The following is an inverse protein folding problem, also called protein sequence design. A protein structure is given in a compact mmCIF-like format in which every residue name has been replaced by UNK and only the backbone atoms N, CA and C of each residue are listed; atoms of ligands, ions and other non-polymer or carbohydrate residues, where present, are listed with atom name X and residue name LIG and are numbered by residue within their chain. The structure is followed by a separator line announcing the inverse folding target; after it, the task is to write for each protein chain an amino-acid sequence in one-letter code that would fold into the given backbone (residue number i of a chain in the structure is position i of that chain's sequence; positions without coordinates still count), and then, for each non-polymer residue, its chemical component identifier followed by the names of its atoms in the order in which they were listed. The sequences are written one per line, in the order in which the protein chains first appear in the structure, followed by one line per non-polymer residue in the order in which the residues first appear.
data_IF_229233750547
#
_entry.id   IF_229233750547
#
_cell.length_a   1.000
_cell.length_b   1.000
_cell.length_c   1.000
_cell.angle_alpha   90.00
_cell.angle_beta   90.00
_cell.angle_gamma   90.00
#
_symmetry.space_group_name_H-M   'P 1'
#
loop_
_entity.id
_entity.type
_entity.pdbx_description
1 polymer ?
2 non-polymer ?
3 non-polymer ?
4 non-polymer ?
5 non-polymer ?
6 water ?
#
# COMPACT_ATOMS: atom_id res chain seq x y z
N UNK A 4 26.60 19.07 8.72
CA UNK A 4 26.07 18.95 10.11
C UNK A 4 24.53 19.20 10.24
N UNK A 5 23.90 19.82 9.23
CA UNK A 5 22.50 20.27 9.37
C UNK A 5 21.65 20.00 8.13
N UNK A 6 20.50 19.39 8.34
CA UNK A 6 19.51 19.22 7.31
C UNK A 6 18.21 19.85 7.70
N UNK A 7 17.20 19.66 6.84
CA UNK A 7 15.88 20.24 7.02
C UNK A 7 14.79 19.21 6.79
N UNK A 8 13.79 19.27 7.65
CA UNK A 8 12.61 18.44 7.61
C UNK A 8 11.48 19.37 7.59
N UNK A 9 10.52 19.08 6.72
CA UNK A 9 9.29 19.81 6.69
C UNK A 9 8.17 18.88 7.04
N UNK A 10 7.46 19.24 8.09
CA UNK A 10 6.38 18.43 8.60
C UNK A 10 5.29 19.35 9.05
N UNK A 11 4.05 19.01 8.73
CA UNK A 11 2.93 19.77 9.26
C UNK A 11 2.92 21.18 8.71
N UNK A 12 3.45 21.35 7.51
CA UNK A 12 3.60 22.67 6.92
C UNK A 12 4.72 23.52 7.50
N UNK A 13 5.58 22.96 8.34
CA UNK A 13 6.64 23.76 8.96
C UNK A 13 8.03 23.19 8.64
N UNK A 14 8.94 24.03 8.17
CA UNK A 14 10.30 23.61 7.90
C UNK A 14 11.14 23.72 9.17
N UNK A 15 11.93 22.69 9.47
CA UNK A 15 12.75 22.67 10.68
C UNK A 15 14.18 22.36 10.30
N UNK A 16 15.10 23.00 11.02
CA UNK A 16 16.47 22.61 11.00
C UNK A 16 16.67 21.33 11.84
N UNK A 17 17.47 20.39 11.34
CA UNK A 17 17.70 19.14 12.05
C UNK A 17 19.15 18.75 12.00
N UNK A 18 19.74 18.67 13.20
CA UNK A 18 21.06 18.10 13.37
C UNK A 18 20.87 16.73 14.02
N UNK A 19 21.95 15.96 14.09
CA UNK A 19 21.83 14.55 14.47
C UNK A 19 21.46 14.44 15.95
N UNK A 20 21.91 15.38 16.75
CA UNK A 20 21.46 15.45 18.13
C UNK A 20 19.92 15.65 18.27
N UNK A 21 19.26 16.11 17.21
CA UNK A 21 17.80 16.30 17.23
C UNK A 21 16.98 15.02 16.94
N UNK A 22 17.67 13.94 16.60
CA UNK A 22 17.04 12.68 16.15
C UNK A 22 17.40 11.51 17.06
N UNK A 23 16.42 10.86 17.65
CA UNK A 23 16.66 9.69 18.45
C UNK A 23 16.42 8.47 17.56
N UNK A 24 17.42 7.60 17.49
CA UNK A 24 17.31 6.36 16.73
C UNK A 24 16.55 5.29 17.52
N UNK A 25 15.33 4.96 17.09
CA UNK A 25 14.52 4.01 17.81
C UNK A 25 14.60 2.63 17.18
N UNK A 26 15.42 2.47 16.14
CA UNK A 26 15.70 1.14 15.64
C UNK A 26 15.00 0.81 14.32
N UNK A 27 15.05 -0.45 13.96
CA UNK A 27 14.43 -1.00 12.74
C UNK A 27 12.91 -0.76 12.71
N UNK A 28 12.38 -0.69 11.50
CA UNK A 28 10.94 -0.60 11.31
C UNK A 28 10.35 -2.01 11.35
N UNK A 29 11.15 -2.99 10.95
CA UNK A 29 10.71 -4.37 11.01
C UNK A 29 11.17 -5.11 9.79
N UNK A 30 10.74 -6.37 9.67
CA UNK A 30 11.18 -7.23 8.59
C UNK A 30 10.65 -6.71 7.27
N UNK A 31 11.46 -5.87 6.59
CA UNK A 31 11.20 -5.47 5.20
C UNK A 31 11.86 -6.36 4.17
N UNK A 32 11.63 -6.04 2.90
CA UNK A 32 12.46 -6.56 1.80
C UNK A 32 13.42 -5.45 1.38
N UNK A 33 13.38 -4.33 2.11
CA UNK A 33 14.12 -3.15 1.75
C UNK A 33 15.41 -3.15 2.53
N UNK A 34 15.30 -2.82 3.81
CA UNK A 34 16.48 -2.64 4.65
C UNK A 34 16.94 -1.18 4.69
N UNK A 35 17.80 -0.92 5.67
CA UNK A 35 18.35 0.38 5.94
C UNK A 35 17.25 1.43 5.99
N UNK A 36 16.27 1.14 6.88
CA UNK A 36 15.25 2.07 7.35
C UNK A 36 15.13 2.02 8.88
N UNK A 37 15.10 3.20 9.47
CA UNK A 37 15.04 3.37 10.91
C UNK A 37 13.85 4.22 11.27
N UNK A 38 13.24 3.86 12.39
CA UNK A 38 12.30 4.69 13.07
C UNK A 38 13.11 5.69 13.89
N UNK A 39 12.84 6.97 13.74
CA UNK A 39 13.55 8.01 14.50
C UNK A 39 12.60 9.03 15.08
N UNK A 40 12.86 9.47 16.31
CA UNK A 40 12.05 10.51 16.85
C UNK A 40 12.74 11.85 16.61
N UNK A 41 11.99 12.79 16.07
CA UNK A 41 12.53 14.14 15.90
C UNK A 41 12.19 14.92 17.16
N UNK A 42 13.22 15.16 17.94
CA UNK A 42 13.09 15.77 19.27
C UNK A 42 12.42 17.14 19.30
N UNK A 43 12.55 17.93 18.23
CA UNK A 43 11.97 19.27 18.17
C UNK A 43 10.46 19.26 18.10
N UNK A 44 9.86 18.16 17.63
CA UNK A 44 8.39 18.09 17.51
C UNK A 44 7.74 16.91 18.19
N UNK A 45 8.52 15.89 18.53
CA UNK A 45 7.95 14.66 19.00
C UNK A 45 7.47 13.73 17.88
N UNK A 46 7.58 14.13 16.60
CA UNK A 46 7.17 13.20 15.50
C UNK A 46 8.15 12.05 15.44
N UNK A 47 7.63 10.83 15.26
CA UNK A 47 8.44 9.70 14.92
C UNK A 47 8.33 9.51 13.41
N UNK A 48 9.47 9.36 12.75
CA UNK A 48 9.57 9.39 11.32
C UNK A 48 10.39 8.21 10.93
N UNK A 49 10.36 7.87 9.64
CA UNK A 49 11.14 6.80 9.09
C UNK A 49 12.20 7.38 8.26
N UNK A 50 13.41 6.89 8.43
CA UNK A 50 14.55 7.42 7.70
C UNK A 50 15.16 6.28 6.93
N UNK A 51 15.21 6.41 5.60
CA UNK A 51 15.79 5.37 4.72
C UNK A 51 17.17 5.84 4.23
N UNK A 52 18.13 4.93 4.22
CA UNK A 52 19.49 5.25 3.76
C UNK A 52 19.69 4.63 2.40
N UNK A 53 20.13 5.44 1.42
CA UNK A 53 20.54 4.91 0.11
C UNK A 53 22.06 5.18 -0.02
N UNK A 54 22.87 4.11 -0.01
CA UNK A 54 24.30 4.28 -0.14
C UNK A 54 24.69 4.58 -1.56
N UNK A 55 25.65 5.50 -1.72
CA UNK A 55 26.20 5.79 -3.03
C UNK A 55 26.76 4.50 -3.62
N UNK A 56 27.35 3.63 -2.80
CA UNK A 56 27.91 2.36 -3.29
C UNK A 56 26.86 1.25 -3.59
N UNK A 57 25.58 1.53 -3.36
CA UNK A 57 24.57 0.47 -3.46
C UNK A 57 24.40 0.03 -4.90
N UNK A 58 23.60 -1.01 -5.10
CA UNK A 58 23.29 -1.52 -6.43
C UNK A 58 22.64 -0.44 -7.29
N UNK A 59 23.13 -0.28 -8.52
CA UNK A 59 22.57 0.74 -9.43
C UNK A 59 21.04 0.64 -9.54
N UNK A 60 20.54 -0.58 -9.74
CA UNK A 60 19.12 -0.82 -9.99
C UNK A 60 18.29 -0.40 -8.81
N UNK A 61 18.65 -0.93 -7.65
CA UNK A 61 17.96 -0.68 -6.43
C UNK A 61 17.93 0.83 -6.18
N UNK A 62 19.04 1.51 -6.48
CA UNK A 62 19.14 2.95 -6.26
C UNK A 62 18.32 3.75 -7.25
N UNK A 63 18.35 3.33 -8.51
CA UNK A 63 17.55 3.99 -9.54
C UNK A 63 16.05 3.92 -9.20
N UNK A 64 15.60 2.75 -8.74
CA UNK A 64 14.24 2.53 -8.28
C UNK A 64 13.85 3.39 -7.05
N UNK A 65 14.74 3.46 -6.07
CA UNK A 65 14.56 4.35 -4.96
C UNK A 65 14.33 5.81 -5.45
N UNK A 66 15.22 6.31 -6.27
CA UNK A 66 15.16 7.67 -6.78
C UNK A 66 13.89 7.97 -7.57
N UNK A 67 13.43 6.96 -8.33
CA UNK A 67 12.16 7.04 -9.08
C UNK A 67 10.94 7.06 -8.19
N UNK A 68 10.92 6.22 -7.16
CA UNK A 68 9.87 6.25 -6.20
C UNK A 68 9.92 7.58 -5.44
N UNK A 69 11.12 8.04 -5.11
CA UNK A 69 11.27 9.32 -4.41
C UNK A 69 10.70 10.48 -5.23
N UNK A 70 11.02 10.47 -6.51
CA UNK A 70 10.53 11.48 -7.45
C UNK A 70 9.02 11.58 -7.39
N UNK A 71 8.37 10.42 -7.45
CA UNK A 71 6.90 10.38 -7.34
C UNK A 71 6.38 10.89 -5.97
N UNK A 72 6.96 10.43 -4.87
CA UNK A 72 6.55 10.86 -3.56
C UNK A 72 6.65 12.39 -3.43
N UNK A 73 7.80 12.95 -3.85
CA UNK A 73 8.00 14.39 -3.83
C UNK A 73 6.92 15.13 -4.61
N UNK A 74 6.40 14.54 -5.69
CA UNK A 74 5.40 15.24 -6.46
C UNK A 74 4.02 14.87 -6.01
N UNK A 75 3.88 14.13 -4.92
CA UNK A 75 2.55 13.67 -4.50
C UNK A 75 2.14 14.35 -3.19
N UNK A 76 2.63 15.56 -2.99
CA UNK A 76 2.39 16.30 -1.73
C UNK A 76 0.92 16.63 -1.61
N UNK A 77 0.18 16.64 -2.72
CA UNK A 77 -1.24 16.94 -2.66
C UNK A 77 -2.14 15.72 -2.52
N UNK A 78 -1.57 14.52 -2.36
CA UNK A 78 -2.39 13.34 -2.19
C UNK A 78 -2.35 12.81 -0.75
N UNK A 79 -3.48 12.86 -0.04
CA UNK A 79 -3.57 12.37 1.32
C UNK A 79 -3.31 10.85 1.48
N UNK A 80 -3.33 10.11 0.39
CA UNK A 80 -3.31 8.64 0.46
C UNK A 80 -1.96 8.06 0.07
N UNK A 81 -0.96 8.92 -0.09
CA UNK A 81 0.41 8.52 -0.39
C UNK A 81 1.28 8.99 0.75
N UNK A 82 2.21 8.15 1.13
CA UNK A 82 3.16 8.44 2.23
C UNK A 82 4.04 9.62 1.83
N UNK A 83 4.19 10.59 2.71
CA UNK A 83 4.84 11.82 2.37
C UNK A 83 6.33 11.81 2.74
N UNK A 84 7.09 12.59 1.98
CA UNK A 84 8.46 12.86 2.27
C UNK A 84 8.69 14.17 3.01
N UNK A 85 9.36 14.06 4.15
CA UNK A 85 9.65 15.22 4.98
C UNK A 85 10.95 15.91 4.66
N UNK A 86 11.87 15.21 4.01
CA UNK A 86 13.13 15.81 3.67
C UNK A 86 14.10 14.81 3.16
N UNK A 87 15.23 15.33 2.71
CA UNK A 87 16.34 14.56 2.24
C UNK A 87 17.62 15.18 2.76
N UNK A 88 18.64 14.37 2.90
CA UNK A 88 19.93 14.80 3.38
C UNK A 88 21.01 14.01 2.60
N UNK A 89 21.81 14.72 1.83
CA UNK A 89 22.78 14.10 0.97
C UNK A 89 24.18 14.29 1.54
N UNK A 90 24.91 13.21 1.80
CA UNK A 90 26.30 13.31 2.23
C UNK A 90 27.13 12.85 1.06
N UNK A 91 28.46 12.86 1.24
CA UNK A 91 29.37 12.34 0.23
C UNK A 91 29.10 10.91 -0.15
N UNK A 92 28.62 10.13 0.82
CA UNK A 92 28.49 8.71 0.63
C UNK A 92 27.06 8.15 0.67
N UNK A 93 26.09 8.95 1.09
CA UNK A 93 24.75 8.47 1.30
C UNK A 93 23.73 9.49 0.96
N UNK A 94 22.52 9.00 0.80
CA UNK A 94 21.36 9.85 0.82
C UNK A 94 20.42 9.31 1.88
N UNK A 95 19.93 10.20 2.75
CA UNK A 95 18.91 9.87 3.72
C UNK A 95 17.63 10.53 3.39
N UNK A 96 16.57 9.75 3.44
CA UNK A 96 15.27 10.15 3.05
C UNK A 96 14.37 10.00 4.26
N UNK A 97 13.80 11.11 4.70
CA UNK A 97 12.87 11.10 5.78
C UNK A 97 11.43 11.01 5.24
N UNK A 98 10.72 10.05 5.80
CA UNK A 98 9.35 9.75 5.36
C UNK A 98 8.43 9.72 6.51
N UNK A 99 7.19 10.02 6.24
CA UNK A 99 6.10 9.78 7.15
C UNK A 99 6.11 8.32 7.61
N UNK A 100 6.04 8.13 8.92
CA UNK A 100 6.05 6.78 9.49
C UNK A 100 4.61 6.31 9.74
N UNK A 101 4.21 5.24 9.08
CA UNK A 101 2.92 4.61 9.34
C UNK A 101 3.12 3.51 10.38
N UNK A 102 2.01 2.91 10.81
CA UNK A 102 2.03 1.91 11.87
C UNK A 102 2.46 0.56 11.36
N UNK A 103 1.73 0.03 10.37
CA UNK A 103 2.08 -1.26 9.78
C UNK A 103 1.24 -1.46 8.53
N UNK A 104 1.49 -2.57 7.84
CA UNK A 104 0.80 -2.85 6.61
C UNK A 104 -0.35 -3.82 6.83
N UNK A 105 -1.22 -3.90 5.84
CA UNK A 105 -2.40 -4.73 5.96
C UNK A 105 -2.08 -6.18 6.04
N UNK A 106 -0.98 -6.58 5.39
CA UNK A 106 -0.50 -7.95 5.48
C UNK A 106 -0.24 -8.34 6.96
N UNK A 107 0.41 -7.44 7.67
CA UNK A 107 0.78 -7.68 9.09
C UNK A 107 -0.42 -7.56 9.99
N UNK A 108 -1.36 -6.68 9.65
CA UNK A 108 -2.61 -6.61 10.42
C UNK A 108 -3.38 -7.91 10.30
N UNK A 109 -3.42 -8.48 9.08
CA UNK A 109 -4.09 -9.76 8.88
C UNK A 109 -3.48 -10.81 9.76
N UNK A 110 -2.13 -10.81 9.85
CA UNK A 110 -1.45 -11.81 10.66
C UNK A 110 -1.78 -11.56 12.13
N UNK A 111 -1.79 -10.30 12.56
CA UNK A 111 -2.17 -9.97 13.95
C UNK A 111 -3.60 -10.35 14.31
N UNK A 112 -4.50 -10.14 13.38
CA UNK A 112 -5.92 -10.43 13.57
C UNK A 112 -6.18 -11.96 13.59
N UNK A 113 -5.22 -12.71 13.06
CA UNK A 113 -5.36 -14.15 12.82
C UNK A 113 -6.75 -14.45 12.23
N UNK A 114 -7.13 -13.69 11.22
CA UNK A 114 -8.41 -13.85 10.60
C UNK A 114 -8.86 -12.59 9.94
N UNK A 115 -10.16 -12.50 9.67
CA UNK A 115 -10.87 -11.42 9.01
C UNK A 115 -10.57 -10.04 9.64
N UNK A 116 -10.42 -9.08 8.77
CA UNK A 116 -10.46 -7.67 9.14
C UNK A 116 -11.86 -7.12 8.87
N UNK A 117 -12.44 -6.35 9.81
CA UNK A 117 -13.88 -5.96 9.64
C UNK A 117 -14.11 -5.15 8.37
N UNK A 118 -15.24 -5.37 7.70
CA UNK A 118 -15.69 -4.59 6.54
C UNK A 118 -15.50 -3.12 6.72
N UNK A 119 -15.93 -2.57 7.86
CA UNK A 119 -15.84 -1.14 8.11
C UNK A 119 -14.43 -0.64 7.82
N UNK A 120 -13.43 -1.40 8.24
CA UNK A 120 -12.04 -0.97 8.06
C UNK A 120 -11.68 -1.10 6.58
N UNK A 121 -12.11 -2.21 6.00
CA UNK A 121 -11.83 -2.49 4.60
C UNK A 121 -12.52 -1.51 3.68
N UNK A 122 -13.67 -1.00 4.08
CA UNK A 122 -14.30 0.04 3.33
C UNK A 122 -13.48 1.34 3.30
N UNK A 123 -13.02 1.79 4.43
CA UNK A 123 -12.18 2.97 4.47
C UNK A 123 -10.86 2.72 3.67
N UNK A 124 -10.29 1.54 3.81
CA UNK A 124 -9.11 1.21 3.04
C UNK A 124 -9.34 1.22 1.54
N UNK A 125 -10.53 0.78 1.08
CA UNK A 125 -10.84 0.75 -0.31
C UNK A 125 -10.90 2.18 -0.87
N UNK A 126 -11.60 3.07 -0.16
CA UNK A 126 -11.69 4.44 -0.58
C UNK A 126 -10.28 5.03 -0.80
N UNK A 127 -9.43 4.82 0.19
CA UNK A 127 -8.10 5.43 0.20
C UNK A 127 -7.19 4.88 -0.90
N UNK A 128 -7.17 3.57 -1.03
CA UNK A 128 -6.31 2.94 -1.96
C UNK A 128 -6.76 3.18 -3.39
N UNK A 129 -8.08 3.15 -3.66
CA UNK A 129 -8.56 3.49 -4.98
C UNK A 129 -8.19 4.92 -5.30
N UNK A 130 -8.30 5.83 -4.34
CA UNK A 130 -8.01 7.21 -4.64
C UNK A 130 -6.50 7.40 -4.88
N UNK A 131 -5.69 6.71 -4.10
CA UNK A 131 -4.26 6.74 -4.30
C UNK A 131 -3.85 6.20 -5.72
N UNK A 132 -4.40 5.07 -6.09
CA UNK A 132 -4.10 4.49 -7.38
C UNK A 132 -4.55 5.40 -8.50
N UNK A 133 -5.76 5.95 -8.37
CA UNK A 133 -6.32 6.88 -9.35
C UNK A 133 -5.48 8.14 -9.48
N UNK A 134 -5.09 8.67 -8.34
CA UNK A 134 -4.21 9.82 -8.32
C UNK A 134 -2.89 9.51 -9.07
N UNK A 135 -2.23 8.42 -8.69
CA UNK A 135 -0.99 8.02 -9.34
C UNK A 135 -1.09 7.99 -10.89
N UNK A 136 -2.19 7.42 -11.39
CA UNK A 136 -2.39 7.28 -12.82
C UNK A 136 -2.70 8.62 -13.45
N UNK A 137 -3.67 9.33 -12.88
CA UNK A 137 -4.10 10.59 -13.49
C UNK A 137 -3.05 11.71 -13.38
N UNK A 138 -2.33 11.84 -12.27
CA UNK A 138 -1.37 12.93 -12.15
C UNK A 138 -0.05 12.60 -12.74
N UNK A 139 0.40 11.38 -12.54
CA UNK A 139 1.78 11.02 -12.85
C UNK A 139 1.92 9.93 -13.94
N UNK A 140 0.81 9.43 -14.46
CA UNK A 140 0.87 8.36 -15.45
C UNK A 140 1.38 7.02 -14.88
N UNK A 141 1.42 6.89 -13.56
CA UNK A 141 1.97 5.71 -12.91
C UNK A 141 0.91 4.60 -12.78
N UNK A 142 1.20 3.43 -13.33
CA UNK A 142 0.39 2.25 -13.09
C UNK A 142 1.12 1.44 -12.05
N UNK A 143 0.48 1.26 -10.90
CA UNK A 143 1.18 0.74 -9.74
C UNK A 143 1.79 -0.63 -10.02
N UNK A 144 0.97 -1.53 -10.50
CA UNK A 144 1.36 -2.91 -10.86
C UNK A 144 1.66 -3.84 -9.67
N UNK A 145 1.49 -3.39 -8.45
CA UNK A 145 1.73 -4.30 -7.32
C UNK A 145 0.85 -4.07 -6.12
N UNK A 146 -0.46 -4.08 -6.34
CA UNK A 146 -1.44 -3.79 -5.29
C UNK A 146 -1.68 -5.08 -4.47
N UNK A 147 -1.23 -5.08 -3.22
CA UNK A 147 -1.40 -6.22 -2.35
C UNK A 147 -1.40 -5.76 -0.92
N UNK A 148 -1.86 -6.60 0.03
CA UNK A 148 -1.90 -6.11 1.43
C UNK A 148 -0.60 -5.55 1.97
N UNK A 149 0.53 -6.05 1.55
CA UNK A 149 1.78 -5.53 2.06
C UNK A 149 2.05 -4.09 1.63
N UNK A 150 1.36 -3.57 0.60
CA UNK A 150 1.54 -2.21 0.12
C UNK A 150 0.47 -1.21 0.63
N UNK A 151 -0.38 -1.69 1.53
CA UNK A 151 -1.43 -0.88 2.13
C UNK A 151 -1.09 -0.65 3.58
N UNK A 152 -0.83 0.60 3.92
CA UNK A 152 -0.36 0.96 5.26
C UNK A 152 -1.42 1.69 6.04
N UNK A 153 -1.47 1.42 7.33
CA UNK A 153 -2.36 2.13 8.24
C UNK A 153 -1.54 2.66 9.40
N UNK A 154 -2.11 3.65 10.11
CA UNK A 154 -1.47 4.19 11.30
C UNK A 154 -2.47 4.47 12.41
N UNK A 155 -1.95 4.90 13.53
CA UNK A 155 -2.82 5.06 14.71
C UNK A 155 -3.56 6.39 14.71
N UNK A 156 -3.35 7.20 13.69
CA UNK A 156 -4.21 8.32 13.40
C UNK A 156 -5.41 7.92 12.54
N UNK A 157 -5.51 6.65 12.10
CA UNK A 157 -6.58 6.25 11.21
C UNK A 157 -6.34 6.51 9.72
N UNK A 158 -5.15 6.91 9.38
CA UNK A 158 -4.81 7.10 7.97
C UNK A 158 -4.56 5.79 7.27
N UNK A 159 -4.92 5.78 6.00
CA UNK A 159 -4.68 4.64 5.13
C UNK A 159 -4.03 5.16 3.86
N UNK A 160 -2.87 4.59 3.55
CA UNK A 160 -2.04 5.04 2.46
C UNK A 160 -1.45 3.89 1.71
N UNK A 161 -1.13 4.17 0.45
CA UNK A 161 -0.54 3.18 -0.42
C UNK A 161 1.00 3.23 -0.37
N UNK A 162 1.63 2.16 -0.85
CA UNK A 162 3.07 1.95 -0.77
C UNK A 162 3.58 1.28 -2.06
N UNK A 163 4.88 1.30 -2.29
CA UNK A 163 5.45 0.71 -3.49
C UNK A 163 6.93 0.40 -3.30
N UNK A 164 7.49 0.86 -2.20
CA UNK A 164 8.91 0.67 -1.96
C UNK A 164 9.15 -0.68 -1.29
N UNK A 165 8.11 0.93 -4.44
CA UNK A 165 7.58 0.53 -5.76
C UNK A 165 6.53 1.47 -6.34
N UNK A 166 6.12 2.46 -5.55
CA UNK A 166 5.06 3.36 -5.93
C UNK A 166 5.24 3.88 -7.37
N UNK A 167 6.48 3.86 -7.85
CA UNK A 167 6.79 4.29 -9.22
C UNK A 167 6.20 3.35 -10.27
N UNK A 168 5.77 2.17 -9.85
CA UNK A 168 5.15 1.20 -10.74
C UNK A 168 6.03 0.78 -11.90
N UNK A 182 4.77 -12.26 -7.16
CA UNK A 182 3.47 -11.68 -6.93
C UNK A 182 2.45 -12.32 -7.85
N UNK A 183 2.69 -13.59 -8.20
CA UNK A 183 1.76 -14.38 -9.04
C UNK A 183 0.36 -14.46 -8.41
N UNK A 184 0.34 -14.55 -7.09
CA UNK A 184 -0.89 -14.61 -6.36
C UNK A 184 -1.93 -13.52 -6.76
N UNK A 185 -1.47 -12.28 -7.00
CA UNK A 185 -2.39 -11.15 -7.27
C UNK A 185 -2.55 -10.82 -8.77
N UNK A 186 -2.03 -11.69 -9.62
CA UNK A 186 -2.04 -11.48 -11.09
C UNK A 186 -3.39 -11.67 -11.73
N UNK A 187 -3.84 -10.64 -12.42
CA UNK A 187 -5.03 -10.72 -13.24
C UNK A 187 -4.87 -11.77 -14.34
N UNK A 188 -6.00 -12.39 -14.74
CA UNK A 188 -6.07 -13.39 -15.79
C UNK A 188 -5.35 -12.94 -17.06
N UNK A 189 -5.67 -11.73 -17.53
CA UNK A 189 -5.17 -11.24 -18.81
C UNK A 189 -3.66 -11.04 -18.78
N UNK A 190 -3.07 -11.07 -17.59
CA UNK A 190 -1.66 -10.92 -17.47
C UNK A 190 -0.89 -12.23 -17.37
N UNK A 191 -1.59 -13.36 -17.34
CA UNK A 191 -0.94 -14.61 -17.03
C UNK A 191 -0.15 -15.20 -18.20
N UNK A 192 -0.72 -15.16 -19.40
CA UNK A 192 0.03 -15.66 -20.56
C UNK A 192 -0.07 -14.64 -21.72
N UNK A 193 0.30 -13.36 -21.46
CA UNK A 193 0.03 -12.25 -22.38
C UNK A 193 0.68 -12.38 -23.77
N UNK A 194 0.00 -11.84 -24.82
CA UNK A 194 0.56 -11.73 -26.17
C UNK A 194 2.04 -11.33 -26.20
N UNK A 195 2.40 -10.26 -25.50
CA UNK A 195 3.80 -9.84 -25.44
C UNK A 195 4.18 -9.52 -23.98
N UNK A 196 4.81 -10.50 -23.28
CA UNK A 196 5.18 -10.33 -21.87
C UNK A 196 6.46 -9.52 -21.67
N UNK A 197 7.38 -9.59 -22.64
CA UNK A 197 8.61 -8.81 -22.61
C UNK A 197 8.42 -7.36 -23.10
N UNK A 198 7.24 -7.04 -23.64
CA UNK A 198 6.90 -5.67 -24.04
C UNK A 198 5.58 -5.28 -23.38
N UNK A 199 5.56 -5.24 -22.02
CA UNK A 199 4.33 -5.35 -21.20
C UNK A 199 3.52 -4.05 -20.98
N UNK A 200 3.04 -3.43 -22.08
CA UNK A 200 2.36 -2.14 -22.01
C UNK A 200 0.86 -2.26 -21.65
N UNK A 201 0.55 -2.90 -20.53
CA UNK A 201 -0.87 -3.11 -20.14
C UNK A 201 -1.44 -1.91 -19.31
N UNK A 202 -2.67 -2.07 -18.80
CA UNK A 202 -3.45 -0.96 -18.19
C UNK A 202 -3.81 -1.20 -16.71
N UNK A 203 -4.49 -0.22 -16.10
CA UNK A 203 -4.81 -0.22 -14.64
C UNK A 203 -5.84 -1.28 -14.21
N UNK A 204 -6.58 -1.87 -15.18
CA UNK A 204 -7.54 -2.90 -14.81
C UNK A 204 -6.88 -4.10 -14.14
N UNK A 205 -5.63 -4.41 -14.47
CA UNK A 205 -4.92 -5.50 -13.82
C UNK A 205 -4.73 -5.21 -12.30
N UNK A 206 -4.50 -3.95 -11.97
CA UNK A 206 -4.42 -3.51 -10.58
C UNK A 206 -5.76 -3.56 -9.83
N UNK A 207 -6.85 -3.36 -10.57
CA UNK A 207 -8.17 -3.45 -10.03
C UNK A 207 -8.41 -4.87 -9.59
N UNK A 208 -7.97 -5.81 -10.42
CA UNK A 208 -8.11 -7.22 -10.06
C UNK A 208 -7.31 -7.53 -8.76
N UNK A 209 -6.06 -7.05 -8.68
CA UNK A 209 -5.25 -7.22 -7.45
C UNK A 209 -5.94 -6.67 -6.20
N UNK A 210 -6.55 -5.51 -6.34
CA UNK A 210 -7.31 -4.93 -5.26
C UNK A 210 -8.41 -5.84 -4.82
N UNK A 211 -9.15 -6.41 -5.77
CA UNK A 211 -10.25 -7.31 -5.43
C UNK A 211 -9.73 -8.55 -4.68
N UNK A 212 -8.64 -9.12 -5.17
CA UNK A 212 -8.00 -10.24 -4.46
C UNK A 212 -7.60 -9.87 -3.01
N UNK A 213 -6.97 -8.73 -2.88
CA UNK A 213 -6.51 -8.24 -1.60
C UNK A 213 -7.69 -8.03 -0.65
N UNK A 214 -8.80 -7.48 -1.14
CA UNK A 214 -9.99 -7.34 -0.32
C UNK A 214 -10.58 -8.67 0.16
N UNK A 215 -10.66 -9.66 -0.71
CA UNK A 215 -11.16 -10.96 -0.32
C UNK A 215 -10.24 -11.61 0.72
N UNK A 216 -8.95 -11.51 0.48
CA UNK A 216 -7.98 -12.04 1.41
C UNK A 216 -8.11 -11.40 2.82
N UNK A 217 -8.17 -10.06 2.87
CA UNK A 217 -8.31 -9.35 4.12
C UNK A 217 -9.67 -9.52 4.77
N UNK A 218 -10.73 -9.65 3.96
CA UNK A 218 -12.11 -9.79 4.50
C UNK A 218 -12.30 -11.19 5.07
N UNK A 219 -11.68 -12.19 4.44
CA UNK A 219 -11.84 -13.57 4.89
C UNK A 219 -10.75 -14.02 5.86
N UNK A 220 -9.61 -13.33 5.92
CA UNK A 220 -8.46 -13.87 6.60
C UNK A 220 -7.72 -14.99 5.84
N UNK A 221 -8.10 -15.23 4.59
CA UNK A 221 -7.60 -16.36 3.84
C UNK A 221 -7.25 -15.88 2.45
N UNK A 222 -5.99 -15.97 2.06
CA UNK A 222 -5.66 -15.77 0.65
C UNK A 222 -6.53 -16.71 -0.22
N UNK A 223 -7.25 -16.18 -1.22
CA UNK A 223 -8.32 -16.97 -1.84
C UNK A 223 -7.86 -18.19 -2.65
N UNK A 224 -6.61 -18.20 -3.09
CA UNK A 224 -6.08 -19.36 -3.81
C UNK A 224 -5.46 -20.31 -2.84
N UNK A 225 -6.36 -21.18 -2.35
CA UNK A 225 -6.15 -22.05 -1.24
C UNK A 225 -5.33 -23.26 -1.59
N UNK A 226 -4.43 -23.63 -0.69
CA UNK A 226 -3.68 -24.88 -0.80
C UNK A 226 -2.97 -25.10 -2.11
N UNK A 227 -2.70 -24.01 -2.84
CA UNK A 227 -1.82 -24.09 -3.99
C UNK A 227 -0.41 -24.32 -3.45
N UNK A 228 0.29 -25.26 -4.06
CA UNK A 228 1.64 -25.64 -3.70
C UNK A 228 2.70 -24.91 -4.53
N UNK A 229 2.32 -24.36 -5.68
CA UNK A 229 3.27 -23.75 -6.60
C UNK A 229 2.65 -22.52 -7.15
N UNK A 230 3.49 -21.62 -7.65
CA UNK A 230 2.99 -20.42 -8.29
C UNK A 230 2.16 -20.72 -9.54
N UNK A 231 2.63 -21.64 -10.35
CA UNK A 231 1.90 -22.09 -11.54
C UNK A 231 0.49 -22.57 -11.17
N UNK A 232 0.37 -23.34 -10.09
CA UNK A 232 -0.93 -23.81 -9.69
C UNK A 232 -1.88 -22.66 -9.36
N UNK A 233 -1.39 -21.63 -8.65
CA UNK A 233 -2.19 -20.44 -8.48
C UNK A 233 -2.68 -19.85 -9.81
N UNK A 234 -1.77 -19.71 -10.77
CA UNK A 234 -2.14 -19.17 -12.09
C UNK A 234 -3.19 -20.02 -12.77
N UNK A 235 -3.11 -21.32 -12.59
CA UNK A 235 -4.13 -22.18 -13.14
C UNK A 235 -5.49 -21.88 -12.50
N UNK A 236 -5.48 -21.54 -11.22
CA UNK A 236 -6.73 -21.27 -10.52
C UNK A 236 -7.32 -19.96 -11.01
N UNK A 237 -6.49 -18.95 -11.17
CA UNK A 237 -6.95 -17.64 -11.59
C UNK A 237 -7.67 -17.80 -12.94
N UNK A 238 -7.10 -18.60 -13.84
CA UNK A 238 -7.68 -18.81 -15.15
C UNK A 238 -8.85 -19.76 -15.16
N UNK A 239 -8.80 -20.87 -14.45
CA UNK A 239 -9.82 -21.89 -14.59
C UNK A 239 -11.03 -21.70 -13.67
N UNK A 240 -10.87 -21.01 -12.56
CA UNK A 240 -11.92 -21.03 -11.58
C UNK A 240 -12.69 -19.74 -11.68
N UNK A 241 -13.91 -19.80 -11.16
CA UNK A 241 -14.75 -18.62 -11.05
C UNK A 241 -14.01 -17.61 -10.18
N UNK A 242 -14.24 -16.32 -10.38
CA UNK A 242 -13.58 -15.38 -9.45
C UNK A 242 -13.90 -15.69 -7.98
N UNK A 243 -12.92 -15.50 -7.10
CA UNK A 243 -13.12 -15.83 -5.69
C UNK A 243 -13.86 -14.71 -5.00
N UNK A 244 -15.17 -14.74 -5.16
CA UNK A 244 -16.05 -13.70 -4.64
C UNK A 244 -16.13 -13.77 -3.10
N UNK A 245 -16.51 -12.67 -2.43
CA UNK A 245 -16.74 -12.76 -0.98
C UNK A 245 -17.77 -13.82 -0.65
N UNK A 246 -17.59 -14.49 0.51
CA UNK A 246 -18.55 -15.53 0.85
C UNK A 246 -19.84 -14.94 1.36
N UNK A 247 -20.88 -15.76 1.31
CA UNK A 247 -22.21 -15.28 1.62
C UNK A 247 -22.59 -15.37 3.08
N UNK A 248 -21.72 -15.96 3.90
CA UNK A 248 -22.09 -16.42 5.26
C UNK A 248 -21.37 -15.62 6.37
N UNK A 249 -20.80 -14.47 6.04
CA UNK A 249 -20.01 -13.69 6.99
C UNK A 249 -20.62 -12.33 7.31
N UNK A 250 -21.83 -12.08 6.84
CA UNK A 250 -22.46 -10.79 7.07
C UNK A 250 -21.85 -9.62 6.27
N UNK A 251 -21.18 -9.90 5.15
CA UNK A 251 -20.76 -8.83 4.27
C UNK A 251 -21.91 -8.07 3.65
N UNK A 252 -21.80 -6.75 3.56
CA UNK A 252 -22.83 -5.96 2.89
C UNK A 252 -22.96 -6.34 1.40
N UNK A 253 -24.15 -6.10 0.87
CA UNK A 253 -24.41 -6.20 -0.57
C UNK A 253 -23.49 -5.30 -1.38
N UNK A 254 -23.18 -4.12 -0.88
CA UNK A 254 -22.29 -3.20 -1.60
C UNK A 254 -20.87 -3.72 -1.63
N UNK A 255 -20.41 -4.29 -0.52
CA UNK A 255 -19.03 -4.84 -0.53
C UNK A 255 -18.94 -6.05 -1.49
N UNK A 256 -19.93 -6.92 -1.45
CA UNK A 256 -19.93 -8.08 -2.33
C UNK A 256 -19.95 -7.67 -3.81
N UNK A 257 -20.76 -6.68 -4.15
CA UNK A 257 -20.85 -6.20 -5.54
C UNK A 257 -19.52 -5.53 -5.95
N UNK A 258 -18.92 -4.77 -5.04
CA UNK A 258 -17.69 -4.06 -5.30
C UNK A 258 -16.58 -5.04 -5.63
N UNK A 259 -16.44 -6.06 -4.79
CA UNK A 259 -15.46 -7.12 -5.02
C UNK A 259 -15.78 -7.90 -6.32
N UNK A 260 -17.04 -8.18 -6.59
CA UNK A 260 -17.41 -8.90 -7.83
C UNK A 260 -17.01 -8.10 -9.08
N UNK A 261 -17.20 -6.79 -9.01
CA UNK A 261 -16.88 -5.93 -10.15
C UNK A 261 -15.35 -5.93 -10.32
N UNK A 262 -14.60 -5.79 -9.21
CA UNK A 262 -13.11 -5.80 -9.28
C UNK A 262 -12.63 -7.11 -9.86
N UNK A 263 -13.31 -8.19 -9.56
CA UNK A 263 -12.90 -9.51 -9.98
C UNK A 263 -13.61 -9.95 -11.23
N UNK A 264 -13.95 -8.99 -12.08
CA UNK A 264 -14.42 -9.35 -13.38
C UNK A 264 -13.28 -10.01 -14.17
N UNK A 265 -13.48 -11.26 -14.59
CA UNK A 265 -12.39 -12.01 -15.25
C UNK A 265 -12.03 -11.45 -16.60
N UNK A 266 -13.05 -11.09 -17.38
CA UNK A 266 -12.79 -10.50 -18.68
C UNK A 266 -12.38 -9.05 -18.46
N UNK A 267 -11.10 -8.75 -18.71
CA UNK A 267 -10.59 -7.43 -18.37
C UNK A 267 -11.31 -6.30 -19.15
N UNK A 268 -11.90 -6.64 -20.29
CA UNK A 268 -12.57 -5.66 -21.10
C UNK A 268 -13.85 -5.18 -20.45
N UNK A 269 -14.36 -5.95 -19.49
CA UNK A 269 -15.56 -5.56 -18.77
C UNK A 269 -15.24 -5.18 -17.31
N UNK A 270 -13.97 -5.19 -16.93
CA UNK A 270 -13.62 -4.87 -15.55
C UNK A 270 -13.53 -3.34 -15.44
N UNK A 271 -14.21 -2.73 -14.44
CA UNK A 271 -14.19 -1.27 -14.30
C UNK A 271 -12.81 -0.66 -14.02
N UNK A 272 -12.64 0.57 -14.44
CA UNK A 272 -11.49 1.37 -14.09
C UNK A 272 -11.80 2.11 -12.79
N UNK A 273 -10.83 2.85 -12.29
CA UNK A 273 -10.97 3.52 -10.99
C UNK A 273 -12.04 4.54 -11.00
N UNK A 274 -12.16 5.28 -12.10
CA UNK A 274 -13.14 6.34 -12.14
C UNK A 274 -14.57 5.78 -11.98
N UNK A 275 -14.80 4.61 -12.56
CA UNK A 275 -16.05 3.89 -12.37
C UNK A 275 -16.17 3.29 -10.95
N UNK A 276 -15.10 2.75 -10.42
CA UNK A 276 -15.15 2.24 -9.04
C UNK A 276 -15.43 3.35 -8.04
N UNK A 277 -14.98 4.56 -8.34
CA UNK A 277 -15.15 5.64 -7.40
C UNK A 277 -16.62 6.07 -7.27
N UNK A 278 -17.44 5.63 -8.20
CA UNK A 278 -18.88 5.88 -8.18
C UNK A 278 -19.65 4.75 -7.48
N UNK A 279 -18.99 3.64 -7.22
CA UNK A 279 -19.66 2.47 -6.61
C UNK A 279 -20.22 2.85 -5.25
N UNK A 280 -21.43 2.37 -4.98
CA UNK A 280 -22.09 2.59 -3.70
C UNK A 280 -21.20 2.24 -2.50
N UNK A 281 -20.40 1.18 -2.61
CA UNK A 281 -19.47 0.81 -1.54
C UNK A 281 -18.53 1.94 -1.14
N UNK A 282 -17.96 2.57 -2.16
CA UNK A 282 -17.11 3.72 -1.96
C UNK A 282 -17.90 4.91 -1.46
N UNK A 283 -19.05 5.18 -2.08
CA UNK A 283 -19.84 6.35 -1.66
C UNK A 283 -20.21 6.23 -0.20
N UNK A 284 -20.53 5.02 0.21
CA UNK A 284 -20.98 4.83 1.59
C UNK A 284 -19.83 4.94 2.56
N UNK A 285 -18.66 4.42 2.15
CA UNK A 285 -17.50 4.52 3.02
C UNK A 285 -16.82 5.86 2.99
N UNK A 286 -17.16 6.71 2.03
CA UNK A 286 -16.69 8.06 2.09
C UNK A 286 -17.41 8.81 3.18
N UNK A 287 -18.68 8.46 3.43
CA UNK A 287 -19.49 9.24 4.39
C UNK A 287 -19.56 8.58 5.78
N UNK A 288 -19.35 7.28 5.85
CA UNK A 288 -19.53 6.57 7.10
C UNK A 288 -18.43 6.96 8.06
N UNK A 289 -18.82 7.32 9.28
CA UNK A 289 -17.85 7.60 10.32
C UNK A 289 -17.31 6.29 10.85
N UNK A 290 -16.03 6.07 10.67
CA UNK A 290 -15.40 4.84 11.14
C UNK A 290 -14.12 5.21 11.87
N UNK A 291 -14.03 4.77 13.12
CA UNK A 291 -12.89 5.10 13.97
C UNK A 291 -11.78 4.06 13.75
N UNK A 292 -11.12 4.23 12.62
CA UNK A 292 -10.03 3.36 12.20
C UNK A 292 -8.89 3.47 13.22
N UNK A 293 -8.65 4.70 13.70
CA UNK A 293 -7.61 5.02 14.66
C UNK A 293 -7.66 4.22 15.93
N UNK A 294 -8.79 4.22 16.64
CA UNK A 294 -9.00 3.41 17.84
C UNK A 294 -8.91 1.92 17.59
N UNK A 295 -9.47 1.50 16.47
CA UNK A 295 -9.45 0.12 16.14
C UNK A 295 -7.98 -0.34 15.91
N UNK A 296 -7.23 0.42 15.13
CA UNK A 296 -5.80 0.09 14.87
C UNK A 296 -5.02 0.03 16.19
N UNK A 297 -5.28 0.99 17.05
CA UNK A 297 -4.55 1.05 18.31
C UNK A 297 -4.85 -0.15 19.17
N UNK A 298 -6.12 -0.51 19.26
CA UNK A 298 -6.50 -1.73 20.00
C UNK A 298 -5.78 -2.91 19.43
N UNK A 299 -5.82 -3.08 18.13
CA UNK A 299 -5.15 -4.24 17.53
C UNK A 299 -3.66 -4.29 17.90
N UNK A 300 -3.01 -3.15 17.75
CA UNK A 300 -1.57 -3.12 17.94
C UNK A 300 -1.27 -3.34 19.42
N UNK A 301 -2.15 -2.86 20.30
CA UNK A 301 -1.97 -3.03 21.74
C UNK A 301 -2.22 -4.44 22.25
N UNK A 302 -3.09 -5.21 21.59
CA UNK A 302 -3.49 -6.54 22.07
C UNK A 302 -2.77 -7.66 21.36
N UNK A 303 -2.16 -7.40 20.21
CA UNK A 303 -1.55 -8.48 19.48
C UNK A 303 -0.07 -8.36 19.52
N UNK A 304 0.60 -9.41 19.07
CA UNK A 304 2.05 -9.45 19.09
C UNK A 304 2.55 -9.23 17.66
N UNK A 305 3.80 -8.77 17.57
CA UNK A 305 4.51 -8.66 16.30
C UNK A 305 4.50 -9.99 15.57
N UNK A 306 4.01 -10.03 14.33
CA UNK A 306 3.99 -11.29 13.60
C UNK A 306 5.34 -12.01 13.62
X LIG B 1 13.48 17.32 -1.03
X LIG B 1 14.28 17.08 0.09
X LIG B 1 14.34 17.22 -2.27
X LIG B 1 13.93 18.28 -3.12
X LIG C 1 -14.30 9.54 -10.32
X LIG C 1 -15.61 9.03 -10.50
X LIG C 1 -13.92 10.40 -11.50
X LIG C 1 -13.05 11.39 -11.00
X LIG D 1 -9.91 12.18 -5.28
X LIG D 1 -10.55 11.21 -6.13
X LIG D 1 -10.91 13.23 -4.80
X LIG D 1 -11.30 12.97 -3.45
X LIG E 1 4.30 11.01 13.71
X LIG E 1 4.72 10.69 15.02
X LIG E 1 3.32 9.97 13.34
X LIG E 1 3.91 8.66 13.24
X LIG F 1 3.04 13.66 16.63
X LIG F 1 3.28 13.16 17.95
X LIG F 1 2.77 15.15 16.79
X LIG F 1 3.89 15.60 17.52
X LIG G 1 -4.31 -18.47 5.44
X LIG G 1 -4.40 -17.42 6.42
X LIG G 1 -3.68 -17.95 4.16
X LIG G 1 -4.10 -16.61 3.87
X LIG H 1 5.51 -2.75 9.65
X LIG H 1 6.25 -3.48 8.68
X LIG H 1 5.54 -1.31 9.21
X LIG H 1 6.44 -0.58 10.04
X LIG I 1 1.63 11.55 -17.52
X LIG I 1 2.98 11.82 -17.19
X LIG I 1 0.76 12.07 -16.40
X LIG I 1 -0.25 12.90 -16.92
X LIG J 1 -10.31 8.34 12.56
X LIG J 1 -9.91 6.93 12.36
X LIG J 1 -9.45 9.30 11.41
X LIG J 1 -11.91 8.72 12.07
X LIG K 1 21.58 15.30 9.90
X LIG K 1 22.38 14.06 9.76
X LIG K 1 20.78 15.73 8.51
X LIG K 1 20.24 14.94 10.90
X LIG L 1 10.68 18.36 0.99
X LIG L 1 12.03 18.14 1.52
X LIG L 1 10.11 16.86 0.39
X LIG L 1 9.53 18.64 2.20
X LIG M 1 -17.82 -8.14 8.67
X LIG M 1 -17.15 -6.99 9.24
X LIG M 1 -18.43 -9.10 9.95
X LIG M 1 -19.33 -7.68 8.00
X LIG N 1 25.68 10.57 8.59
X LIG N 1 26.09 9.30 8.76
X LIG N 1 25.38 8.23 9.12
X LIG N 1 24.10 8.54 9.28
X LIG N 1 23.51 9.80 9.14
X LIG N 1 24.39 10.86 8.80
X LIG N 1 21.06 8.82 14.72
X LIG N 1 24.01 12.15 8.82
X LIG N 1 23.35 8.41 13.13
X LIG N 1 21.16 7.83 13.81
X LIG N 1 16.44 15.32 6.10
X LIG N 1 16.83 15.82 7.33
X LIG N 1 16.35 13.97 5.92
X LIG N 1 17.20 14.98 8.36
X LIG N 1 16.70 13.10 6.93
X LIG N 1 19.72 12.29 8.35
X LIG N 1 18.79 11.08 10.20
X LIG N 1 20.88 11.52 8.44
X LIG N 1 19.94 10.33 10.29
X LIG N 1 21.04 5.59 10.61
X LIG N 1 22.22 5.40 9.66
X LIG N 1 21.48 5.53 12.03
X LIG N 1 23.72 6.21 11.50
X LIG N 1 21.92 8.33 9.76
X LIG N 1 17.46 12.73 9.19
X LIG N 1 22.43 7.61 13.06
X LIG N 1 17.13 13.61 8.14
X LIG N 1 18.67 12.05 9.22
X LIG N 1 21.00 10.52 9.42
X LIG N 1 22.15 9.60 9.44
X LIG N 1 23.41 6.29 10.02
X LIG N 1 23.13 7.69 9.65
X LIG N 1 22.53 6.50 12.28
X LIG O 1 6.05 3.71 7.54
X LIG O 1 5.78 2.47 8.00
X LIG O 1 6.15 1.30 7.50
X LIG O 1 6.91 1.45 6.41
X LIG O 1 7.30 2.67 5.82
X LIG O 1 6.81 3.83 6.43
X LIG O 1 3.96 -4.97 5.51
X LIG O 1 7.08 5.05 5.99
X LIG O 1 6.51 -5.23 6.16
X LIG O 1 4.86 -3.67 5.59
X LIG O 1 11.81 6.07 -2.25
X LIG O 1 12.17 4.84 -1.74
X LIG O 1 11.41 7.09 -1.42
X LIG O 1 12.15 4.62 -0.37
X LIG O 1 11.40 6.88 -0.05
X LIG O 1 10.22 3.66 1.92
X LIG O 1 10.81 4.86 3.91
X LIG O 1 9.26 2.96 2.62
X LIG O 1 9.87 4.13 4.61
X LIG O 1 9.23 -2.74 6.98
X LIG O 1 9.08 -1.28 6.57
X LIG O 1 8.66 -3.61 5.90
X LIG O 1 7.18 -1.85 5.06
X LIG O 1 8.30 0.97 4.70
X LIG O 1 11.81 5.52 1.86
X LIG O 1 6.28 -4.08 5.81
X LIG O 1 11.77 5.65 0.48
X LIG O 1 10.98 4.64 2.55
X LIG O 1 9.08 3.18 3.97
X LIG O 1 8.18 2.29 4.78
X LIG O 1 7.63 -0.94 6.18
X LIG O 1 7.54 0.46 5.74
X LIG O 1 7.28 -3.21 5.58
#
# INVERSE_FOLDING_TARGET
SMKQTGYLTIGGQRYQAEINDLENLGEMGSGTCGQVWKMRFRKTGHVIAVKQMRRSGNKEENKRILMDLDVVLKSHDCPYIVQCFGTFITNTDVFIAMELMGTCAEKLKKRMQGPIPERILGKMTVAIVKALYYLKEKHGVIHRDVKPSNILLDERGQIKLCDFGISGRLVDSKAKTRSAGCAAYMAPERIDPPDPTKPDYDIRADVWSLGISLVELATGQFPYKNCKTDFEVLTKVLQEEPPLLPGHMGFSGDFQSFVKDCLTKDHRKRPKYNKLLEHSFIKRYETLEVDVASWFKDVMAKTESPR
EDO C1 O1 C2 O2
EDO C1 O1 C2 O2
EDO C1 O1 C2 O2
EDO C1 O1 C2 O2
EDO C1 O1 C2 O2
EDO C1 O1 C2 O2
EDO C1 O1 C2 O2
EDO C1 O1 C2 O2
DMS S O C1 C2
DMS S O C1 C2
DMS S O C1 C2
DMS S O C1 C2
1E8 N1 C2 N3 C4 C5 C6 CAA NAB OAC CAD CAE CAF CAG CAI CAJ CAK CAL CAM CAN CAO CAP CAQ CAR NAU OAV CAW CAY CAZ CBA CBB CBE NBF NBG
8E8 N1 C2 N3 C4 C5 C6 CAA NAB OAC CAD CAE CAF CAG CAI CAJ CAK CAL CAM CAN CAO CAP CAQ CAR NAU OAV CAW CAY CAZ CBA CBB CBE NBF NBG
#
